data_IF_044597625682
#
_entry.id   IF_044597625682
#
_cell.length_a   1.000
_cell.length_b   1.000
_cell.length_c   1.000
_cell.angle_alpha   90.00
_cell.angle_beta   90.00
_cell.angle_gamma   90.00
#
_symmetry.space_group_name_H-M   'P 1'
#
loop_
_entity.id
_entity.type
_entity.pdbx_description
1 polymer ?
#
# COMPACT_ATOMS: atom_id res chain seq x y z
N UNK A 1 -2.98 -22.94 -0.04
CA UNK A 1 -3.79 -22.23 -0.56
C UNK A 1 -5.30 -22.20 -0.46
N UNK A 2 -5.62 -20.84 0.24
CA UNK A 2 -7.37 -21.29 0.35
C UNK A 2 -7.73 -21.63 -1.48
N UNK A 3 -8.84 -22.52 -1.27
CA UNK A 3 -9.25 -23.10 -2.81
C UNK A 3 -10.02 -21.65 -3.20
N UNK A 4 -10.48 -20.40 -2.90
CA UNK A 4 -10.97 -19.78 -3.76
C UNK A 4 -11.05 -18.62 -3.37
N UNK A 5 -9.42 -18.07 -3.00
CA UNK A 5 -8.75 -16.92 -3.07
C UNK A 5 -8.94 -16.98 -4.41
N UNK A 6 -9.49 -15.48 -4.77
CA UNK A 6 -8.94 -14.58 -6.17
C UNK A 6 -7.74 -13.82 -6.05
N UNK A 7 -6.97 -14.67 -7.45
CA UNK A 7 -5.72 -14.21 -7.97
C UNK A 7 -5.21 -12.72 -8.31
N UNK A 8 -4.72 -11.60 -7.83
CA UNK A 8 -5.01 -10.35 -8.18
C UNK A 8 -4.38 -10.46 -9.83
N UNK A 9 -5.01 -9.39 -10.49
CA UNK A 9 -4.66 -9.39 -11.97
C UNK A 9 -4.88 -7.68 -12.18
N UNK A 10 -3.95 -7.27 -13.33
CA UNK A 10 -3.98 -6.09 -13.60
C UNK A 10 -5.19 -5.79 -14.68
N UNK A 11 -6.55 -5.43 -14.32
CA UNK A 11 -7.52 -4.35 -14.82
C UNK A 11 -7.48 -4.26 -16.29
N UNK A 12 -6.35 -3.65 -16.84
CA UNK A 12 -6.27 -3.01 -18.09
C UNK A 12 -4.87 -3.17 -18.51
N UNK A 13 -4.49 -3.44 -20.28
CA UNK A 13 -2.99 -3.50 -20.65
C UNK A 13 -2.22 -2.63 -19.77
N UNK A 14 -2.82 -0.88 -19.54
CA UNK A 14 -2.10 -0.12 -18.86
C UNK A 14 -1.63 -0.27 -17.69
N UNK A 15 -2.70 -0.64 -16.62
CA UNK A 15 -2.41 -0.82 -15.11
C UNK A 15 -1.14 -0.88 -14.72
N UNK A 16 -0.68 -0.22 -14.10
CA UNK A 16 0.42 -0.37 -13.18
C UNK A 16 0.24 -1.24 -12.07
N UNK A 17 -0.37 -1.47 -11.38
CA UNK A 17 -0.87 -2.32 -10.25
C UNK A 17 -1.99 -2.99 -10.64
N UNK A 18 -2.21 -4.04 -9.33
CA UNK A 18 -3.36 -5.30 -9.46
C UNK A 18 -3.84 -4.70 -7.91
N UNK A 19 -5.23 -5.17 -7.87
CA UNK A 19 -6.10 -4.63 -6.99
C UNK A 19 -6.26 -6.05 -6.47
N UNK A 20 -5.97 -5.95 -4.68
CA UNK A 20 -6.20 -6.61 -3.56
C UNK A 20 -7.76 -6.74 -3.32
N UNK A 21 -8.01 -8.04 -2.54
CA UNK A 21 -9.47 -8.52 -2.30
C UNK A 21 -8.65 -8.19 -0.70
N UNK A 22 -10.26 -7.91 0.14
CA UNK A 22 -10.46 -8.68 1.13
C UNK A 22 -10.99 -10.01 1.40
N UNK A 23 -9.83 -10.69 2.28
CA UNK A 23 -10.27 -12.21 2.52
C UNK A 23 -10.58 -12.44 3.87
N UNK A 24 -11.62 -12.03 4.37
CA UNK A 24 -12.69 -12.42 5.79
C UNK A 24 -13.66 -13.22 5.72
N UNK A 25 -13.95 -13.82 7.22
CA UNK A 25 -14.85 -14.32 7.25
C UNK A 25 -16.27 -13.90 7.38
N UNK A 26 -16.45 -12.53 7.78
CA UNK A 26 -17.36 -12.11 8.67
C UNK A 26 -17.00 -10.39 7.86
N UNK A 27 -18.31 -9.44 7.30
CA UNK A 27 -17.76 -8.26 6.96
C UNK A 27 -17.60 -7.46 8.29
N UNK A 28 -16.23 -6.95 8.25
CA UNK A 28 -15.59 -6.13 9.06
C UNK A 28 -16.19 -4.80 8.94
N UNK A 29 -16.63 -4.08 9.63
CA UNK A 29 -17.11 -2.42 10.22
C UNK A 29 -16.06 -1.52 10.64
N UNK A 30 -15.63 -0.57 9.88
CA UNK A 30 -14.19 0.51 10.20
C UNK A 30 -14.93 1.45 10.19
N UNK A 31 -15.44 2.02 11.44
CA UNK A 31 -16.14 3.62 12.00
C UNK A 31 -14.98 4.74 11.79
N UNK A 32 -15.72 5.64 11.71
CA UNK A 32 -14.73 7.03 10.96
C UNK A 32 -13.59 6.87 12.47
N UNK A 33 -12.46 7.22 11.56
CA UNK A 33 -10.70 7.34 12.90
C UNK A 33 -10.56 5.88 12.96
N UNK A 34 -11.08 4.88 12.83
CA UNK A 34 -10.52 3.43 13.36
C UNK A 34 -9.86 2.90 12.07
N UNK A 35 -8.85 1.87 13.13
CA UNK A 35 -7.78 1.58 11.75
C UNK A 35 -7.92 0.06 11.90
N UNK A 36 -8.01 -1.18 11.06
CA UNK A 36 -8.10 -2.76 10.76
C UNK A 36 -7.13 -2.81 9.55
N UNK A 37 -6.07 -4.16 10.34
CA UNK A 37 -5.22 -4.76 9.77
C UNK A 37 -6.29 -6.08 8.52
N UNK A 38 -6.80 -6.20 7.62
CA UNK A 38 -7.59 -6.68 6.80
C UNK A 38 -6.67 -7.84 5.75
N UNK A 39 -7.15 -9.13 6.12
CA UNK A 39 -6.23 -10.14 5.17
C UNK A 39 -6.74 -10.16 3.90
N UNK A 40 -5.69 -10.10 2.87
CA UNK A 40 -5.29 -10.83 1.94
C UNK A 40 -6.20 -12.03 1.25
N UNK A 41 -5.28 -13.33 2.29
CA UNK A 41 -5.22 -14.86 1.97
C UNK A 41 -4.09 -14.98 0.91
N UNK A 42 -3.05 -13.61 0.23
CA UNK A 42 -2.29 -14.07 -0.48
C UNK A 42 -1.23 -13.85 0.24
N UNK A 43 -0.17 -14.96 -0.41
CA UNK A 43 1.26 -14.73 -0.09
C UNK A 43 2.50 -14.72 -0.88
N UNK A 44 3.60 -13.94 -1.19
CA UNK A 44 4.13 -13.90 -2.25
C UNK A 44 5.59 -14.13 -2.24
N UNK A 45 6.46 -14.62 -3.28
CA UNK A 45 7.99 -14.31 -2.65
C UNK A 45 7.98 -13.29 -4.65
N UNK A 46 9.17 -12.83 -3.92
CA UNK A 46 9.44 -11.53 -5.14
C UNK A 46 11.03 -11.65 -5.33
N UNK A 47 11.85 -11.63 -6.58
CA UNK A 47 13.28 -11.27 -6.90
C UNK A 47 13.65 -9.99 -5.43
N UNK A 48 14.84 -10.31 -5.36
CA UNK A 48 15.51 -9.31 -4.17
C UNK A 48 16.02 -8.06 -4.76
N UNK A 49 15.56 -7.53 -5.62
CA UNK A 49 15.73 -6.70 -6.87
C UNK A 49 14.53 -5.94 -6.99
N UNK A 50 13.87 -6.18 -6.04
CA UNK A 50 12.17 -5.65 -6.29
C UNK A 50 11.30 -5.90 -4.88
N UNK A 51 10.49 -4.68 -4.41
CA UNK A 51 9.49 -4.29 -3.55
C UNK A 51 7.89 -4.55 -4.17
N UNK A 52 7.37 -4.91 -3.37
CA UNK A 52 5.40 -4.51 -3.70
C UNK A 52 5.61 -3.23 -2.81
N UNK A 53 4.75 -2.46 -3.38
CA UNK A 53 4.32 -1.34 -2.38
C UNK A 53 2.24 -1.46 -2.49
N UNK A 54 2.28 -1.58 -1.29
CA UNK A 54 0.67 -1.68 -0.91
C UNK A 54 0.20 0.02 -0.97
N UNK A 55 -0.63 0.44 -2.27
CA UNK A 55 -1.77 1.84 -2.28
C UNK A 55 -2.95 1.62 -1.86
N UNK A 56 -3.45 3.04 -1.40
CA UNK A 56 -5.34 3.32 -1.43
C UNK A 56 -5.32 2.96 -3.27
N UNK A 57 -6.94 2.57 -3.24
CA UNK A 57 -7.66 2.72 -4.19
C UNK A 57 -8.32 4.21 -4.24
N UNK A 58 -7.99 4.77 -5.62
CA UNK A 58 -8.41 6.25 -5.49
C UNK A 58 -9.84 6.32 -5.23
N UNK A 59 -10.98 5.31 -5.84
CA UNK A 59 -12.02 5.58 -5.81
C UNK A 59 -12.74 5.34 -4.10
N UNK A 60 -11.90 4.65 -3.53
CA UNK A 60 -12.04 4.09 -2.34
C UNK A 60 -11.40 5.45 -1.23
N UNK A 61 -10.86 6.24 -1.55
CA UNK A 61 -9.98 7.36 -0.67
C UNK A 61 -11.03 8.52 -1.07
N UNK A 62 -11.50 8.61 -2.39
CA UNK A 62 -12.32 9.87 -2.88
C UNK A 62 -13.89 9.27 -2.41
N UNK A 63 -14.31 8.65 -2.65
CA UNK A 63 -15.83 8.27 -2.60
C UNK A 63 -15.88 8.18 -0.60
N UNK A 64 -15.03 7.27 0.14
CA UNK A 64 -15.24 6.88 1.17
C UNK A 64 -14.38 7.36 2.51
N UNK A 65 -13.17 7.86 1.68
CA UNK A 65 -12.28 8.55 2.83
C UNK A 65 -11.57 7.41 3.17
N UNK A 66 -11.28 6.02 2.49
CA UNK A 66 -10.74 5.12 3.08
C UNK A 66 -9.46 4.81 2.37
N UNK A 67 -8.33 4.72 3.42
CA UNK A 67 -7.03 4.64 2.90
C UNK A 67 -6.10 3.80 3.84
N UNK A 68 -4.67 3.60 3.61
CA UNK A 68 -3.70 2.88 4.09
C UNK A 68 -2.99 3.40 4.54
N UNK A 69 -2.73 2.95 6.03
CA UNK A 69 -2.48 4.09 7.20
C UNK A 69 -0.69 4.16 6.80
N UNK A 70 0.18 3.30 6.58
CA UNK A 70 1.24 2.77 6.36
C UNK A 70 1.81 3.52 4.71
N UNK A 71 0.80 3.70 3.27
CA UNK A 71 1.03 3.83 2.33
C UNK A 71 1.91 5.01 2.17
N UNK A 72 3.13 4.82 0.81
CA UNK A 72 3.00 3.12 0.20
C UNK A 72 3.72 1.98 1.19
N UNK A 73 2.73 0.69 1.83
CA UNK A 73 3.02 -0.39 2.60
C UNK A 73 4.13 -0.91 2.06
N UNK A 74 5.37 -1.70 2.47
CA UNK A 74 6.24 -2.13 1.67
C UNK A 74 6.19 -3.53 2.25
N UNK A 75 6.31 -4.73 1.16
CA UNK A 75 6.71 -6.00 1.26
C UNK A 75 7.95 -6.69 0.90
N UNK A 76 8.78 -6.69 1.73
CA UNK A 76 10.10 -7.60 1.56
C UNK A 76 10.26 -8.46 0.49
N UNK A 77 11.52 -8.64 0.08
CA UNK A 77 11.75 -9.62 -1.23
C UNK A 77 11.93 -11.55 -0.29
N UNK A 78 11.93 -11.05 0.64
CA UNK A 78 12.21 -12.17 1.81
C UNK A 78 11.17 -12.65 2.60
N UNK A 79 10.02 -11.65 2.54
CA UNK A 79 8.97 -11.57 3.70
C UNK A 79 8.16 -12.78 2.76
N UNK A 80 7.50 -14.15 3.52
CA UNK A 80 6.77 -15.02 3.44
C UNK A 80 5.40 -15.40 4.05
N UNK A 81 5.13 -13.69 5.15
CA UNK A 81 4.35 -14.17 5.69
C UNK A 81 2.36 -13.87 4.71
N UNK A 82 1.62 -13.80 5.37
CA UNK A 82 0.42 -12.92 4.28
C UNK A 82 0.34 -11.56 4.38
N UNK A 83 0.38 -11.11 3.10
CA UNK A 83 -0.04 -9.84 2.65
C UNK A 83 -1.36 -9.21 3.61
N UNK A 84 -1.31 -8.65 4.91
CA UNK A 84 -2.46 -7.96 4.58
C UNK A 84 -2.56 -5.93 4.92
N UNK A 85 -3.44 -5.76 5.13
CA UNK A 85 -3.34 -3.98 4.37
C UNK A 85 -4.20 -3.67 5.51
N UNK A 86 -3.61 -2.72 6.08
CA UNK A 86 -3.59 -1.25 7.43
C UNK A 86 -4.42 -0.63 6.68
N UNK A 87 -6.06 -0.67 6.74
CA UNK A 87 -7.03 0.14 6.40
C UNK A 87 -6.98 1.29 7.59
N UNK A 88 -7.08 2.62 7.30
CA UNK A 88 -8.01 3.89 8.11
C UNK A 88 -9.33 4.16 7.10
N UNK A 89 -10.25 4.38 8.40
CA UNK A 89 -11.95 5.51 7.55
C UNK A 89 -11.05 7.02 7.88
N UNK A 90 -10.76 7.64 7.13
CA UNK A 90 -11.00 9.54 7.57
C UNK A 90 -12.33 9.94 7.03
N UNK A 91 -13.17 8.79 6.66
CA UNK A 91 -14.85 9.33 6.49
C UNK A 91 -15.22 9.70 7.38
N UNK A 92 -16.80 9.94 7.13
CA UNK A 92 -17.62 10.44 8.88
C UNK A 92 -18.71 9.26 8.82
N UNK A 93 -18.57 8.04 8.15
CA UNK A 93 -19.75 6.84 8.50
C UNK A 93 -18.97 5.77 7.88
N UNK A 94 -19.47 4.96 8.88
CA UNK A 94 -19.20 3.26 9.03
C UNK A 94 -18.86 2.80 7.37
N UNK A 95 -17.25 2.05 7.27
CA UNK A 95 -17.36 1.65 5.91
C UNK A 95 -17.30 0.13 6.38
N UNK A 96 -17.80 -0.66 5.60
CA UNK A 96 -18.49 -2.07 5.59
C UNK A 96 -17.11 -2.99 4.48
N UNK A 97 -16.13 -3.16 5.18
CA UNK A 97 -15.46 -4.36 4.69
C UNK A 97 -15.97 -5.75 4.27
N UNK A 98 -16.27 -6.40 2.80
CA UNK A 98 -16.93 -7.65 2.59
C UNK A 98 -15.79 -8.15 2.12
N UNK A 99 -16.01 -9.67 2.33
CA UNK A 99 -15.09 -11.10 1.68
C UNK A 99 -14.68 -10.39 -0.11
N UNK A 100 -14.25 -10.82 -0.47
CA UNK A 100 -13.93 -10.14 -1.90
C UNK A 100 -14.02 -8.87 -2.55
N UNK A 101 -14.11 -8.22 -1.33
CA UNK A 101 -13.71 -6.55 -1.87
C UNK A 101 -12.56 -5.88 -1.90
N UNK A 102 -12.52 -5.28 -3.08
CA UNK A 102 -11.61 -4.45 -3.59
C UNK A 102 -10.39 -3.54 -2.57
N UNK A 103 -9.90 -3.43 -2.00
CA UNK A 103 -9.68 -2.93 -0.71
C UNK A 103 -8.26 -1.93 -1.13
N UNK A 104 -7.52 -2.29 -1.46
CA UNK A 104 -5.96 -1.91 -1.85
C UNK A 104 -5.63 -2.38 -3.34
N UNK A 105 -4.44 -1.72 -3.90
CA UNK A 105 -3.78 -2.31 -5.07
C UNK A 105 -2.49 -2.24 -4.75
N UNK A 106 -1.91 -3.25 -5.05
CA UNK A 106 -0.44 -3.40 -5.07
C UNK A 106 0.25 -3.15 -6.67
N UNK A 107 1.87 -2.37 -6.40
CA UNK A 107 2.63 -1.96 -7.16
C UNK A 107 3.93 -3.32 -7.22
N UNK A 108 4.48 -3.67 -7.88
CA UNK A 108 5.75 -4.37 -8.18
C UNK A 108 6.77 -3.23 -8.53
N UNK A 109 7.98 -2.77 -8.23
CA UNK A 109 8.92 -1.60 -7.95
C UNK A 109 10.10 -2.68 -7.77
N UNK A 110 10.96 -2.04 -9.01
CA UNK A 110 12.67 -2.35 -9.02
C UNK A 110 12.89 -1.65 -7.57
N UNK A 111 14.02 -1.80 -6.90
CA UNK A 111 14.81 -1.19 -5.54
C UNK A 111 15.98 -1.33 -6.31
N UNK A 112 17.10 0.05 -5.36
CA UNK A 112 18.00 -0.10 -5.71
C UNK A 112 18.73 -0.18 -3.96
N UNK A 113 19.69 -1.03 -4.19
CA UNK A 113 20.32 -1.74 -2.63
C UNK A 113 21.72 -0.20 -2.64
N UNK A 114 21.39 0.37 -1.76
CA UNK A 114 22.42 1.62 -1.39
C UNK A 114 23.57 1.24 -0.11
N UNK A 115 24.61 1.68 -0.12
CA UNK A 115 25.76 1.87 0.72
C UNK A 115 25.90 3.18 1.40
N UNK A 116 25.60 3.29 2.23
CA UNK A 116 25.72 4.48 3.08
C UNK A 116 27.60 5.24 3.45
N UNK A 117 27.57 6.44 2.86
CA UNK A 117 28.78 6.86 3.21
C UNK A 117 28.97 8.02 4.08
N UNK A 118 29.39 7.96 5.65
CA UNK A 118 29.51 8.98 6.80
C UNK A 118 30.62 9.98 5.98
N UNK A 119 30.10 11.28 5.92
CA UNK A 119 31.23 12.84 5.51
C UNK A 119 31.02 13.48 6.63
N UNK A 120 32.45 14.58 6.71
CA UNK A 120 32.25 15.65 7.41
C UNK A 120 31.20 16.59 6.97
N UNK A 121 31.32 16.89 5.36
CA UNK A 121 30.37 18.03 4.87
C UNK A 121 29.91 17.58 3.65
N UNK A 122 28.29 17.95 3.51
CA UNK A 122 27.53 17.37 2.25
C UNK A 122 28.07 18.05 1.40
N UNK A 123 28.36 17.89 -0.29
CA UNK A 123 28.51 18.81 -1.57
C UNK A 123 26.79 20.16 -1.45
N UNK A 124 27.52 21.14 -2.01
CA UNK A 124 26.77 22.10 -2.22
C UNK A 124 25.47 22.14 -3.22
N UNK A 125 24.03 22.80 -3.31
CA UNK A 125 23.26 22.36 -4.33
C UNK A 125 22.44 23.97 -4.41
N UNK A 126 21.84 24.15 -5.56
CA UNK A 126 21.25 25.08 -5.57
C UNK A 126 20.02 25.31 -4.61
N UNK A 127 19.71 24.08 -4.20
CA UNK A 127 18.21 24.32 -3.20
C UNK A 127 18.92 23.79 -1.76
N UNK A 128 20.27 23.54 -1.34
CA UNK A 128 20.45 23.50 -0.09
C UNK A 128 19.24 23.25 0.73
N UNK A 129 19.35 23.66 2.26
CA UNK A 129 18.53 23.12 2.72
C UNK A 129 17.09 23.57 3.12
N UNK A 130 16.72 24.19 1.83
CA UNK A 130 15.16 24.69 1.60
C UNK A 130 14.52 23.42 1.50
N UNK A 131 13.32 23.48 2.82
CA UNK A 131 12.03 22.50 2.42
C UNK A 131 10.85 23.18 2.44
N UNK A 132 9.92 22.11 2.39
CA UNK A 132 8.35 22.78 2.88
C UNK A 132 7.77 23.61 2.51
N UNK A 133 7.66 23.94 0.88
CA UNK A 133 7.31 25.17 0.15
C UNK A 133 8.58 26.32 -0.10
N UNK A 134 9.39 26.04 0.29
CA UNK A 134 10.39 26.76 0.03
C UNK A 134 10.97 27.96 -1.18
N UNK A 135 10.35 27.28 -2.48
CA UNK A 135 10.10 27.78 -3.88
C UNK A 135 8.74 28.11 -4.03
N UNK A 136 7.48 28.41 -2.78
CA UNK A 136 6.13 28.67 -3.14
C UNK A 136 5.67 29.85 -2.43
N UNK A 137 5.50 30.97 -3.47
CA UNK A 137 4.54 31.56 -3.53
C UNK A 137 3.11 30.74 -3.91
#
# INVERSE_FOLDING_TARGET
MFKDVNLPKYETGGSSGLDLEAYVNADIILAPGERKLIPTGISVAIPDTMEIQIRPRSGLAFKNGISVVNTPGTIDSDYRGEIKVLLINHGKENFIIKKFQRIAQMVVSPIIKVKLKVVEELPETIRGEGGFGSTGQ
#
